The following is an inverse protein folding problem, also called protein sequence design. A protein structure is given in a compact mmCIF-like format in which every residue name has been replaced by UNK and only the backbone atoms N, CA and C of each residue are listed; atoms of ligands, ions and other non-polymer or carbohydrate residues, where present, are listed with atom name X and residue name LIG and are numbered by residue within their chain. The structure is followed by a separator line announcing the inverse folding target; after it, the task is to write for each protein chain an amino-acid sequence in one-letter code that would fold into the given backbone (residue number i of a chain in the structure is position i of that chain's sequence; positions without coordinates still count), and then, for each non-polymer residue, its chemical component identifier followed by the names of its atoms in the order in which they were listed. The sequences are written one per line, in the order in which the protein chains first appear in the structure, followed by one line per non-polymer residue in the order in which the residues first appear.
data_IF_184487196737
#
_entry.id   IF_184487196737
#
_cell.length_a   1.000
_cell.length_b   1.000
_cell.length_c   1.000
_cell.angle_alpha   90.00
_cell.angle_beta   90.00
_cell.angle_gamma   90.00
#
_symmetry.space_group_name_H-M   'P 1'
#
loop_
_entity.id
_entity.type
_entity.pdbx_description
1 polymer ?
#
# COMPACT_ATOMS: atom_id res chain seq x y z
N UNK A 1 64.31 9.89 5.58
CA UNK A 1 63.29 8.75 5.70
C UNK A 1 62.18 9.13 6.38
N UNK A 2 61.01 9.64 4.73
CA UNK A 2 59.82 10.35 4.89
C UNK A 2 59.03 8.96 5.05
N UNK A 3 58.08 9.28 5.91
CA UNK A 3 56.90 8.37 5.99
C UNK A 3 55.61 9.10 6.39
N UNK A 4 55.32 9.79 4.91
CA UNK A 4 53.91 10.56 4.44
C UNK A 4 52.88 9.43 4.21
N UNK A 5 52.11 9.23 5.52
CA UNK A 5 51.36 8.87 5.21
C UNK A 5 49.95 8.95 4.40
N UNK A 6 49.12 8.79 3.25
CA UNK A 6 48.21 9.29 2.44
C UNK A 6 46.62 9.31 2.92
N UNK A 7 46.41 10.45 3.09
CA UNK A 7 45.21 11.06 4.04
C UNK A 7 44.22 10.26 2.80
N UNK A 8 43.45 9.83 3.87
CA UNK A 8 42.07 8.95 3.45
C UNK A 8 41.28 10.28 3.19
N UNK A 9 41.09 10.41 1.68
CA UNK A 9 39.82 10.92 1.02
C UNK A 9 38.48 10.27 1.35
N UNK A 10 38.00 11.02 2.08
CA UNK A 10 36.36 10.89 2.60
C UNK A 10 35.51 11.06 1.48
N UNK A 11 35.21 9.91 0.91
CA UNK A 11 33.97 9.82 -0.24
C UNK A 11 32.85 11.12 0.22
N UNK A 12 32.72 11.76 0.03
CA UNK A 12 31.31 12.86 -0.02
C UNK A 12 29.75 11.57 0.42
N UNK A 13 29.85 11.68 1.29
CA UNK A 13 28.55 11.31 1.80
C UNK A 13 27.57 11.88 0.55
N UNK A 14 26.87 11.04 -0.66
CA UNK A 14 25.83 11.35 -1.24
C UNK A 14 24.96 12.18 -0.34
N UNK A 15 24.77 13.32 -0.39
CA UNK A 15 23.56 14.62 0.15
C UNK A 15 22.46 14.26 -0.20
N UNK A 16 21.36 13.46 0.49
CA UNK A 16 20.02 12.98 -0.50
C UNK A 16 19.62 14.37 -0.09
N UNK A 17 19.72 14.88 -1.69
CA UNK A 17 18.95 15.84 -1.93
C UNK A 17 17.43 15.31 -2.27
N UNK A 18 16.38 14.94 -1.50
CA UNK A 18 14.92 15.01 -1.43
C UNK A 18 14.36 16.01 -2.77
N UNK A 19 13.80 14.93 -3.63
CA UNK A 19 13.63 15.45 -4.88
C UNK A 19 12.36 16.77 -4.78
N UNK A 20 12.36 17.31 -5.03
CA UNK A 20 11.46 19.10 -5.04
C UNK A 20 10.19 18.03 -4.80
N UNK A 21 9.31 18.53 -3.71
CA UNK A 21 7.88 18.08 -3.68
C UNK A 21 6.67 18.31 -4.87
N UNK A 22 6.43 16.60 -5.09
CA UNK A 22 5.65 16.96 -6.25
C UNK A 22 4.32 17.48 -5.95
N UNK A 23 3.79 18.43 -6.39
CA UNK A 23 2.40 18.43 -6.29
C UNK A 23 1.20 17.06 -6.24
N UNK A 24 1.07 17.03 -4.68
CA UNK A 24 -0.12 15.87 -4.51
C UNK A 24 -1.30 16.99 -4.68
N UNK A 25 -2.60 16.02 -5.31
CA UNK A 25 -3.99 16.32 -5.62
C UNK A 25 -4.81 15.26 -4.68
N UNK A 26 -4.42 15.72 -3.80
CA UNK A 26 -5.52 14.48 -2.69
C UNK A 26 -6.56 14.25 -3.45
N UNK A 27 -7.42 14.78 -3.79
CA UNK A 27 -9.17 14.94 -3.82
C UNK A 27 -8.94 13.77 -4.89
N UNK A 28 -8.48 13.55 -6.22
CA UNK A 28 -8.42 12.33 -7.34
C UNK A 28 -8.61 11.17 -6.39
N UNK A 29 -7.58 10.64 -5.56
CA UNK A 29 -6.78 9.62 -5.27
C UNK A 29 -7.99 9.41 -3.95
N UNK A 30 -8.51 10.38 -3.08
CA UNK A 30 -9.90 10.16 -2.14
C UNK A 30 -11.15 9.88 -2.76
N UNK A 31 -11.45 10.62 -3.91
CA UNK A 31 -12.73 10.03 -4.46
C UNK A 31 -12.78 8.50 -5.21
N UNK A 32 -11.41 8.38 -5.84
CA UNK A 32 -11.04 6.78 -6.39
C UNK A 32 -11.35 5.99 -5.01
N UNK A 33 -10.69 6.16 -4.08
CA UNK A 33 -10.76 4.92 -2.61
C UNK A 33 -11.93 5.52 -2.00
N UNK A 34 -13.10 6.26 -2.19
CA UNK A 34 -14.43 6.03 -1.77
C UNK A 34 -15.32 5.56 -2.96
N UNK A 35 -14.94 5.83 -3.79
CA UNK A 35 -15.81 4.51 -4.99
C UNK A 35 -15.33 3.08 -5.10
N UNK A 36 -14.51 2.87 -4.71
CA UNK A 36 -13.42 1.37 -4.46
C UNK A 36 -14.66 1.02 -3.41
N UNK A 37 -14.66 2.01 -2.66
CA UNK A 37 -15.15 1.13 -0.58
C UNK A 37 -16.63 1.28 -1.36
N UNK A 38 -17.56 2.54 -1.89
CA UNK A 38 -19.04 2.25 -2.12
C UNK A 38 -18.85 0.81 -2.47
N UNK A 39 -18.07 0.72 -3.98
CA UNK A 39 -18.38 -0.38 -4.79
C UNK A 39 -18.49 -1.88 -3.91
N UNK A 40 -16.88 -1.94 -3.05
CA UNK A 40 -16.90 -3.21 -1.97
C UNK A 40 -18.35 -3.23 -1.62
N UNK A 41 -19.28 -2.01 -0.58
CA UNK A 41 -20.47 -1.84 -0.15
C UNK A 41 -21.80 -2.78 -0.85
N UNK A 42 -22.09 -1.96 -2.26
CA UNK A 42 -22.87 -2.55 -3.33
C UNK A 42 -22.65 -3.96 -3.64
N UNK A 43 -21.02 -4.54 -3.35
CA UNK A 43 -21.04 -5.93 -4.21
C UNK A 43 -21.48 -6.67 -2.61
N UNK A 44 -21.19 -6.51 -1.71
CA UNK A 44 -21.61 -6.89 -0.06
C UNK A 44 -23.09 -7.39 0.08
N UNK A 45 -23.61 -5.74 -0.35
CA UNK A 45 -25.28 -5.93 -0.48
C UNK A 45 -25.57 -7.45 -1.42
N UNK A 46 -25.50 -7.28 -2.84
CA UNK A 46 -25.28 -7.87 -3.75
C UNK A 46 -25.46 -9.41 -3.95
N UNK A 47 -24.41 -9.60 -3.41
CA UNK A 47 -23.14 -11.21 -3.50
C UNK A 47 -22.59 -11.44 -2.64
N UNK A 48 -22.65 -10.89 -1.59
CA UNK A 48 -21.93 -11.43 -0.32
C UNK A 48 -21.01 -11.05 -0.27
N UNK A 49 -19.31 -11.23 0.47
CA UNK A 49 -18.54 -11.53 1.03
C UNK A 49 -17.70 -11.88 0.06
N UNK A 50 -17.69 -13.19 -0.40
CA UNK A 50 -17.40 -13.37 -2.08
C UNK A 50 -16.68 -12.70 -3.02
N UNK A 51 -18.00 -11.90 -3.12
CA UNK A 51 -18.00 -10.59 -4.40
C UNK A 51 -16.43 -9.55 -3.63
N UNK A 52 -17.12 -9.51 -2.35
CA UNK A 52 -15.81 -8.34 -1.80
C UNK A 52 -14.42 -8.83 -1.97
N UNK A 53 -14.57 -10.35 -1.63
CA UNK A 53 -12.97 -10.70 -1.21
C UNK A 53 -12.69 -10.59 -2.67
N UNK A 54 -13.00 -11.02 -3.87
CA UNK A 54 -12.86 -11.08 -4.83
C UNK A 54 -12.36 -9.15 -5.73
N UNK A 55 -12.83 -8.47 -5.52
CA UNK A 55 -12.50 -7.09 -5.65
C UNK A 55 -11.30 -6.64 -4.76
N UNK A 56 -11.26 -6.97 -3.75
CA UNK A 56 -9.73 -6.32 -3.30
C UNK A 56 -8.72 -7.19 -3.25
N UNK A 57 -9.01 -8.68 -3.61
CA UNK A 57 -8.06 -9.40 -3.93
C UNK A 57 -7.35 -8.36 -5.80
N UNK A 58 -8.07 -7.90 -6.52
CA UNK A 58 -7.73 -7.29 -7.42
C UNK A 58 -6.49 -6.11 -6.90
N UNK A 59 -7.04 -5.62 -5.98
CA UNK A 59 -6.55 -4.28 -5.34
C UNK A 59 -5.35 -4.78 -4.62
N UNK A 60 -5.22 -5.90 -4.19
CA UNK A 60 -3.91 -6.41 -3.25
C UNK A 60 -2.71 -7.22 -4.38
N UNK A 61 -3.68 -7.50 -5.54
CA UNK A 61 -2.86 -8.16 -6.67
C UNK A 61 -2.19 -6.86 -6.96
N UNK A 62 -2.66 -6.24 -7.64
CA UNK A 62 -2.02 -4.48 -8.19
C UNK A 62 -1.28 -3.77 -6.90
N UNK A 63 -1.63 -4.15 -5.79
CA UNK A 63 -0.66 -3.58 -4.46
C UNK A 63 0.74 -4.53 -4.79
N UNK A 64 1.04 -5.84 -4.47
CA UNK A 64 1.79 -6.18 -4.93
C UNK A 64 2.93 -6.07 -5.90
N UNK A 65 1.98 -5.69 -7.04
CA UNK A 65 3.06 -5.13 -8.21
C UNK A 65 3.51 -4.19 -7.76
N UNK A 66 2.81 -3.16 -7.77
CA UNK A 66 3.11 -1.74 -7.09
C UNK A 66 4.55 -1.66 -6.03
N UNK A 67 4.40 -2.73 -5.19
CA UNK A 67 5.55 -2.74 -4.26
C UNK A 67 6.64 -3.20 -4.56
N UNK A 68 6.83 -4.62 -5.66
CA UNK A 68 7.39 -4.81 -6.27
C UNK A 68 8.35 -3.67 -7.44
N UNK A 69 7.83 -3.31 -8.23
CA UNK A 69 8.27 -2.18 -8.70
C UNK A 69 8.95 -1.20 -7.91
N UNK A 70 8.54 -0.34 -7.14
CA UNK A 70 8.98 0.78 -5.66
C UNK A 70 10.22 0.01 -5.66
N UNK A 71 9.76 -1.17 -4.93
CA UNK A 71 11.19 -1.94 -4.13
C UNK A 71 12.55 -1.69 -5.62
N UNK A 72 12.17 -2.28 -6.46
CA UNK A 72 13.21 -2.51 -7.40
C UNK A 72 13.67 -1.26 -8.30
N UNK A 73 12.89 -0.09 -8.52
CA UNK A 73 13.13 1.02 -9.42
C UNK A 73 13.41 1.94 -8.84
N UNK A 74 12.69 2.71 -7.49
CA UNK A 74 12.94 3.61 -6.62
C UNK A 74 14.45 3.99 -5.60
N UNK A 75 15.38 4.51 -6.21
CA UNK A 75 16.61 4.87 -5.26
C UNK A 75 16.36 5.49 -4.03
N UNK A 76 14.92 5.92 -3.85
CA UNK A 76 15.05 5.86 -2.18
C UNK A 76 14.84 4.69 -1.17
N UNK A 77 15.35 3.98 -0.46
CA UNK A 77 15.01 3.55 0.55
C UNK A 77 13.95 3.40 1.19
N UNK A 78 13.34 4.51 2.00
CA UNK A 78 12.19 4.80 2.52
C UNK A 78 11.03 4.66 1.42
N UNK A 79 11.00 5.11 0.39
CA UNK A 79 10.04 4.38 -0.48
C UNK A 79 9.67 3.03 -0.65
N UNK A 80 11.08 2.14 -0.72
CA UNK A 80 10.95 0.80 -1.06
C UNK A 80 10.33 0.38 0.46
N UNK A 81 10.84 1.22 1.69
CA UNK A 81 9.91 0.02 2.95
C UNK A 81 8.58 0.83 3.58
N UNK A 82 8.57 1.83 2.96
CA UNK A 82 7.13 2.14 3.02
C UNK A 82 6.19 1.23 2.61
N UNK A 83 6.74 1.18 1.14
CA UNK A 83 6.07 0.58 0.34
C UNK A 83 5.36 -1.18 0.97
N UNK A 84 6.46 -1.42 1.35
CA UNK A 84 6.56 -3.37 2.30
C UNK A 84 5.07 -2.93 3.37
N UNK A 85 5.59 -2.10 3.98
CA UNK A 85 4.66 -1.38 5.30
C UNK A 85 3.34 -1.79 4.73
N UNK A 86 2.93 -0.54 3.74
CA UNK A 86 1.55 -0.27 3.23
C UNK A 86 0.96 -2.05 2.37
N UNK A 87 1.58 -2.52 1.92
CA UNK A 87 1.45 -4.12 1.10
C UNK A 87 1.31 -5.05 2.91
N UNK A 88 2.10 -5.37 3.85
CA UNK A 88 1.73 -6.07 4.60
C UNK A 88 0.55 -5.37 5.40
N UNK A 89 0.31 -3.64 5.86
CA UNK A 89 -0.60 -4.08 6.17
C UNK A 89 -2.49 -4.25 5.54
N UNK A 90 -1.95 -3.59 4.20
CA UNK A 90 -3.51 -4.63 3.38
C UNK A 90 -3.32 -5.82 3.50
N UNK A 91 -2.31 -6.63 3.35
CA UNK A 91 -2.81 -8.24 3.57
C UNK A 91 -3.15 -8.80 5.08
N UNK A 92 -2.84 -8.06 5.80
CA UNK A 92 -3.45 -8.37 7.22
C UNK A 92 -4.85 -8.20 7.07
N UNK A 93 -5.21 -7.11 6.72
CA UNK A 93 -6.60 -6.70 6.67
C UNK A 93 -7.38 -7.69 5.41
N UNK A 94 -6.59 -8.02 4.20
CA UNK A 94 -7.23 -8.77 3.50
C UNK A 94 -7.39 -10.09 3.90
N UNK A 95 -6.27 -10.99 4.68
CA UNK A 95 -6.65 -11.96 5.79
C UNK A 95 -7.84 -12.17 6.62
N UNK A 96 -7.90 -11.10 7.09
CA UNK A 96 -9.17 -10.95 8.21
C UNK A 96 -10.85 -11.14 7.17
N UNK A 97 -10.59 -10.32 6.02
CA UNK A 97 -11.53 -10.11 5.09
C UNK A 97 -12.01 -11.49 4.82
N UNK A 98 -10.66 -12.07 4.28
CA UNK A 98 -10.47 -13.69 3.80
C UNK A 98 -11.58 -14.62 5.03
N UNK A 99 -11.00 -14.55 5.95
CA UNK A 99 -11.19 -15.48 6.90
C UNK A 99 -12.89 -15.87 7.28
N UNK A 100 -13.29 -14.34 8.02
CA UNK A 100 -14.09 -13.92 8.77
C UNK A 100 -14.98 -13.91 7.62
N UNK A 101 -14.88 -13.20 6.46
CA UNK A 101 -16.40 -13.24 5.01
C UNK A 101 -16.61 -14.33 5.06
N UNK A 102 -15.81 -15.47 5.12
CA UNK A 102 -16.03 -16.90 4.22
C UNK A 102 -16.78 -17.60 5.65
N UNK A 103 -16.37 -17.25 6.79
CA UNK A 103 -17.68 -17.83 8.16
C UNK A 103 -18.71 -17.39 7.90
N UNK A 104 -18.58 -15.36 7.73
CA UNK A 104 -20.12 -15.24 7.84
C UNK A 104 -20.99 -15.43 6.56
N UNK A 105 -20.48 -15.94 5.68
CA UNK A 105 -20.84 -16.27 3.91
C UNK A 105 -21.22 -17.52 4.71
N UNK A 106 -20.78 -18.58 5.51
CA UNK A 106 -21.90 -19.98 6.10
C UNK A 106 -22.38 -20.04 7.01
N UNK A 107 -22.90 -18.74 7.63
CA UNK A 107 -23.67 -18.22 9.28
C UNK A 107 -22.94 -18.40 10.09
N UNK A 108 -21.92 -18.70 10.12
CA UNK A 108 -20.72 -18.73 11.20
C UNK A 108 -20.31 -17.45 12.03
N UNK A 109 -19.92 -17.45 13.12
CA UNK A 109 -19.46 -15.84 13.57
C UNK A 109 -18.24 -15.72 13.11
N UNK A 110 -17.37 -14.62 12.76
CA UNK A 110 -16.11 -13.92 12.76
C UNK A 110 -15.10 -15.04 13.72
N UNK A 111 -14.44 -15.52 12.62
CA UNK A 111 -12.94 -16.01 13.59
C UNK A 111 -12.05 -15.30 14.23
N UNK A 112 -11.22 -14.45 13.74
CA UNK A 112 -10.89 -13.07 13.65
C UNK A 112 -10.74 -12.22 14.41
N UNK A 113 -10.96 -11.94 15.86
CA UNK A 113 -11.75 -11.21 16.49
C UNK A 113 -13.20 -10.48 16.74
N UNK A 114 -13.79 -12.13 17.15
CA UNK A 114 -15.14 -12.39 17.42
C UNK A 114 -15.86 -11.32 18.14
N UNK A 115 -15.19 -10.48 18.73
CA UNK A 115 -15.93 -9.27 19.98
C UNK A 115 -16.18 -8.22 18.39
N UNK A 116 -15.24 -7.97 18.06
CA UNK A 116 -15.53 -6.43 16.63
C UNK A 116 -15.99 -7.14 15.57
N UNK A 117 -17.42 -7.17 15.86
CA UNK A 117 -18.07 -7.77 14.71
C UNK A 117 -18.02 -7.15 13.35
N UNK A 118 -18.18 -5.78 13.54
CA UNK A 118 -17.79 -4.71 12.28
C UNK A 118 -16.75 -4.64 11.91
N UNK A 119 -15.63 -5.12 12.45
CA UNK A 119 -14.65 -5.47 11.90
C UNK A 119 -14.43 -5.99 10.26
N UNK A 120 -15.05 -6.69 10.24
CA UNK A 120 -15.04 -7.83 8.78
C UNK A 120 -15.03 -6.53 7.66
N UNK A 121 -16.31 -5.76 7.86
CA UNK A 121 -17.10 -4.98 7.00
C UNK A 121 -16.07 -3.82 7.06
N UNK A 122 -15.33 -3.53 7.71
CA UNK A 122 -14.36 -2.15 7.79
C UNK A 122 -12.94 -2.92 6.72
N UNK A 123 -13.05 -4.09 6.58
CA UNK A 123 -11.47 -4.29 5.76
C UNK A 123 -10.99 -3.46 4.42
N UNK A 124 -12.13 -3.43 3.84
CA UNK A 124 -11.77 -2.72 2.67
C UNK A 124 -11.61 -1.59 2.43
N UNK A 125 -12.24 -0.30 3.57
CA UNK A 125 -11.44 0.34 4.07
C UNK A 125 -9.90 0.68 4.25
N UNK A 126 -9.42 -0.44 5.22
CA UNK A 126 -8.28 -0.66 5.67
C UNK A 126 -6.92 -1.16 4.52
N UNK A 127 -7.82 -1.94 3.55
CA UNK A 127 -6.74 -2.70 2.30
C UNK A 127 -6.49 -1.24 1.17
N UNK A 128 -7.59 -0.93 1.18
CA UNK A 128 -7.38 0.70 -0.06
C UNK A 128 -6.91 1.88 0.66
N UNK A 129 -6.63 1.73 2.15
CA UNK A 129 -6.06 2.94 2.75
C UNK A 129 -3.77 2.59 2.37
N UNK A 130 -4.20 1.26 2.65
CA UNK A 130 -2.45 0.88 1.99
C UNK A 130 -1.75 0.81 0.24
N UNK A 131 -3.33 0.96 -0.57
CA UNK A 131 -3.58 1.20 -1.85
C UNK A 131 -3.53 2.60 -2.06
N UNK A 132 -3.71 2.95 -1.36
CA UNK A 132 -3.61 4.94 -1.34
C UNK A 132 -2.20 5.47 -1.08
N UNK A 133 -1.44 4.37 0.23
CA UNK A 133 -0.47 4.63 0.20
C UNK A 133 0.69 4.64 -0.17
N UNK A 134 0.35 3.95 -1.00
CA UNK A 134 1.40 3.32 -2.10
C UNK A 134 1.09 4.08 -3.50
N UNK A 135 0.05 4.79 -4.13
CA UNK A 135 -0.10 5.83 -4.50
C UNK A 135 0.70 7.13 -4.42
N UNK A 136 0.57 7.56 -3.13
CA UNK A 136 1.57 8.42 -2.40
C UNK A 136 2.61 8.23 -2.90
N UNK A 137 3.24 7.12 -2.39
CA UNK A 137 4.78 6.98 -2.84
C UNK A 137 5.30 6.91 -4.01
N UNK A 138 4.37 6.02 -4.96
CA UNK A 138 4.76 6.72 -6.14
C UNK A 138 4.68 8.00 -6.79
N UNK A 139 3.75 9.00 -6.27
CA UNK A 139 3.89 9.96 -6.71
C UNK A 139 5.03 10.56 -6.59
N UNK A 140 5.36 10.64 -4.90
CA UNK A 140 6.41 11.66 -3.98
C UNK A 140 7.84 11.44 -4.36
N UNK A 141 8.13 9.66 -4.83
CA UNK A 141 9.25 9.30 -4.74
C UNK A 141 9.58 8.33 -6.48
N UNK A 142 8.40 8.73 -7.23
CA UNK A 142 8.52 7.76 -8.34
C UNK A 142 10.16 8.76 -9.48
N UNK A 143 10.43 7.57 -10.61
CA UNK A 143 11.29 8.78 -11.19
C UNK A 143 11.05 10.01 -12.01
N UNK A 144 11.79 11.08 -12.13
CA UNK A 144 10.99 11.96 -12.82
C UNK A 144 11.09 11.53 -14.59
N UNK A 145 10.28 11.82 -15.10
CA UNK A 145 9.76 11.96 -16.66
C UNK A 145 11.10 13.13 -17.12
N UNK A 146 12.29 12.80 -17.77
CA UNK A 146 12.97 13.70 -18.38
C UNK A 146 11.93 13.90 -19.71
N UNK A 147 11.46 15.15 -19.63
CA UNK A 147 11.15 15.19 -20.82
C UNK A 147 11.94 16.28 -21.33
N UNK A 148 12.95 15.41 -22.51
CA UNK A 148 13.88 16.13 -23.27
C UNK A 148 13.39 16.83 -24.03
#
# INVERSE_FOLDING_TARGET
MTEDTPSNEEKPKPMSTRPPVRGFNPLVNYLFYTVAVLGAYILYWALGYPAVIAMMMFFVIRLIRDTVHVYRTYEYKFAGQASIVNLIYSMVFFIILVVNGLALSQQMAPIIFPDFIDLTSWTPLFIMGGVFGMMNIKKMWGPRKRFY
#
